data_IF_016704310319
#
_entry.id   IF_016704310319
#
_cell.length_a   1.000
_cell.length_b   1.000
_cell.length_c   1.000
_cell.angle_alpha   90.00
_cell.angle_beta   90.00
_cell.angle_gamma   90.00
#
_symmetry.space_group_name_H-M   'P 1'
#
loop_
_entity.id
_entity.type
_entity.pdbx_description
1 polymer ?
#
# COMPACT_ATOMS: atom_id res chain seq x y z
N UNK A 1 -14.41 2.67 -17.85
CA UNK A 1 -13.34 4.13 -17.45
C UNK A 1 -11.60 3.77 -17.57
N UNK A 2 -11.40 2.51 -17.12
CA UNK A 2 -9.92 2.55 -16.66
C UNK A 2 -9.32 2.41 -18.21
N UNK A 3 -10.17 1.91 -19.37
CA UNK A 3 -9.69 2.11 -20.88
C UNK A 3 -9.54 3.44 -21.52
N UNK A 4 -10.15 4.46 -20.81
CA UNK A 4 -9.66 5.60 -21.56
C UNK A 4 -8.59 6.50 -20.94
N UNK A 5 -8.13 5.71 -19.87
CA UNK A 5 -6.40 6.36 -19.10
C UNK A 5 -5.40 5.55 -19.91
N UNK A 6 -5.81 4.26 -20.43
CA UNK A 6 -4.83 3.56 -20.97
C UNK A 6 -4.25 4.12 -22.36
N UNK A 7 -5.16 4.61 -22.85
CA UNK A 7 -4.93 5.58 -24.32
C UNK A 7 -3.98 6.61 -24.47
N UNK A 8 -4.70 7.73 -23.08
CA UNK A 8 -3.37 8.61 -23.07
C UNK A 8 -2.21 8.37 -22.51
N UNK A 9 -1.70 7.13 -21.45
CA UNK A 9 -0.44 6.96 -21.04
C UNK A 9 0.38 6.29 -22.07
N UNK A 10 -0.26 5.32 -23.21
CA UNK A 10 0.45 4.98 -24.33
C UNK A 10 0.91 5.83 -25.37
N UNK A 11 0.08 6.90 -24.87
CA UNK A 11 0.57 7.58 -25.96
C UNK A 11 1.69 8.49 -25.48
N UNK A 12 1.44 9.18 -24.19
CA UNK A 12 3.04 9.47 -23.54
C UNK A 12 4.31 8.92 -23.75
N UNK A 13 3.86 7.58 -23.57
CA UNK A 13 4.80 6.27 -23.53
C UNK A 13 5.62 6.39 -24.94
N UNK A 14 4.79 6.92 -26.11
CA UNK A 14 5.42 6.97 -27.22
C UNK A 14 6.21 8.16 -27.45
N UNK A 15 5.75 9.41 -26.85
CA UNK A 15 6.18 10.73 -26.90
C UNK A 15 7.91 10.83 -26.13
N UNK A 16 7.56 9.83 -24.79
CA UNK A 16 8.97 9.42 -24.69
C UNK A 16 9.90 9.15 -25.36
N UNK A 17 9.80 7.96 -25.98
CA UNK A 17 10.49 6.79 -26.54
C UNK A 17 11.06 8.07 -27.82
N UNK A 18 9.97 8.78 -28.79
CA UNK A 18 10.74 10.01 -29.34
C UNK A 18 11.44 11.01 -28.97
N UNK A 19 11.76 11.46 -27.98
CA UNK A 19 12.55 12.48 -27.16
C UNK A 19 13.90 11.68 -27.00
N UNK A 20 13.46 10.52 -26.39
CA UNK A 20 14.82 10.05 -25.85
C UNK A 20 16.09 9.64 -27.75
N UNK A 21 15.30 9.88 -29.02
CA UNK A 21 16.17 10.44 -30.03
C UNK A 21 16.63 11.40 -30.37
N UNK A 22 16.13 12.51 -29.76
CA UNK A 22 15.93 13.88 -29.83
C UNK A 22 17.06 14.40 -29.01
N UNK A 23 17.93 15.47 -29.75
CA UNK A 23 19.14 16.47 -28.54
C UNK A 23 18.62 17.02 -27.64
N UNK A 24 17.94 16.55 -26.64
CA UNK A 24 17.09 17.29 -25.47
C UNK A 24 18.00 16.49 -24.26
N UNK A 25 17.25 17.16 -23.19
CA UNK A 25 18.02 16.78 -21.74
C UNK A 25 17.64 15.37 -21.46
N UNK A 26 18.02 14.21 -21.45
CA UNK A 26 18.15 13.09 -21.28
C UNK A 26 17.89 12.81 -20.08
N UNK A 27 18.13 13.45 -19.01
CA UNK A 27 17.87 13.56 -17.58
C UNK A 27 16.36 13.76 -17.06
N UNK A 28 15.86 15.13 -17.95
CA UNK A 28 14.38 15.49 -18.09
C UNK A 28 13.90 14.07 -18.76
N UNK A 29 13.85 13.40 -20.11
CA UNK A 29 13.41 12.62 -20.33
C UNK A 29 13.26 11.39 -19.59
N UNK A 30 14.26 10.72 -18.65
CA UNK A 30 14.40 9.54 -17.31
C UNK A 30 13.07 9.95 -16.62
N UNK A 31 13.33 10.91 -16.01
CA UNK A 31 12.41 11.43 -14.67
C UNK A 31 10.68 11.80 -15.04
N UNK A 32 10.68 11.98 -16.68
CA UNK A 32 9.62 12.05 -16.88
C UNK A 32 8.74 10.52 -17.60
N UNK A 33 9.82 9.56 -17.95
CA UNK A 33 9.89 7.87 -18.26
C UNK A 33 9.70 7.46 -16.72
N UNK A 34 10.23 7.84 -15.61
CA UNK A 34 10.11 7.14 -14.42
C UNK A 34 8.93 7.60 -13.85
N UNK A 35 8.30 8.85 -13.65
CA UNK A 35 6.65 9.53 -14.00
C UNK A 35 5.47 8.72 -14.27
N UNK A 36 5.64 8.77 -15.52
CA UNK A 36 4.43 7.79 -16.82
C UNK A 36 4.44 6.38 -16.11
N UNK A 37 5.75 5.69 -15.91
CA UNK A 37 5.67 4.44 -15.67
C UNK A 37 4.81 4.12 -14.18
N UNK A 38 4.89 4.71 -13.28
CA UNK A 38 4.40 5.23 -12.10
C UNK A 38 2.90 5.45 -12.30
N UNK A 39 2.31 6.43 -13.47
CA UNK A 39 0.99 6.70 -13.55
C UNK A 39 0.62 5.26 -14.12
N UNK A 40 1.17 4.43 -15.30
CA UNK A 40 0.82 3.36 -15.94
C UNK A 40 0.96 2.23 -14.94
N UNK A 41 1.48 2.25 -13.38
CA UNK A 41 1.48 1.47 -12.33
C UNK A 41 -0.02 1.60 -11.64
N UNK A 42 -0.30 3.17 -11.70
CA UNK A 42 -1.30 3.61 -11.08
C UNK A 42 -2.91 2.86 -11.75
N UNK A 43 -2.86 3.34 -12.98
CA UNK A 43 -3.71 3.15 -14.28
C UNK A 43 -4.02 1.59 -14.13
N UNK A 44 -3.07 0.90 -14.26
CA UNK A 44 -3.56 -1.14 -14.33
C UNK A 44 -4.06 -1.58 -12.76
N UNK A 45 -3.61 -0.89 -11.81
CA UNK A 45 -4.42 -1.33 -10.69
C UNK A 45 -5.18 -0.87 -10.45
N UNK A 46 -5.52 0.79 -11.01
CA UNK A 46 -7.42 1.07 -10.94
C UNK A 46 -8.03 0.06 -12.35
N UNK A 47 -7.73 -0.41 -13.40
CA UNK A 47 -8.28 -1.59 -13.86
C UNK A 47 -8.36 -2.38 -13.40
N UNK A 48 -7.52 -2.95 -12.90
CA UNK A 48 -7.78 -4.36 -11.33
C UNK A 48 -9.30 -4.15 -10.93
N UNK A 49 -8.61 -3.25 -9.95
CA UNK A 49 -10.08 -2.68 -8.94
C UNK A 49 -11.71 -2.08 -9.77
N UNK A 50 -11.33 -2.47 -11.09
CA UNK A 50 -13.02 -2.47 -11.85
C UNK A 50 -13.44 -3.79 -12.59
N UNK A 51 -12.46 -5.02 -12.54
CA UNK A 51 -12.70 -6.14 -13.10
C UNK A 51 -12.71 -7.21 -11.98
N UNK A 52 -13.47 -8.76 -12.34
CA UNK A 52 -13.35 -9.17 -11.46
C UNK A 52 -12.02 -9.98 -11.23
N UNK A 53 -11.38 -9.34 -10.14
CA UNK A 53 -9.74 -10.28 -9.63
C UNK A 53 -9.70 -11.58 -8.76
N UNK A 54 -9.60 -12.70 -9.51
CA UNK A 54 -9.70 -13.59 -8.42
C UNK A 54 -8.78 -13.68 -7.75
N UNK A 55 -9.58 -14.47 -6.86
CA UNK A 55 -8.88 -14.87 -5.49
C UNK A 55 -8.45 -15.99 -5.46
N UNK A 56 -6.75 -16.35 -5.05
CA UNK A 56 -6.05 -17.52 -4.80
C UNK A 56 -5.77 -17.70 -3.15
N UNK A 57 -6.21 -18.72 -3.02
CA UNK A 57 -4.70 -19.20 -1.50
C UNK A 57 -3.51 -18.69 -1.38
N UNK A 58 -3.07 -18.05 -0.66
CA UNK A 58 -1.85 -17.09 -0.21
C UNK A 58 -1.46 -17.23 0.67
N UNK A 59 0.03 -17.48 0.79
CA UNK A 59 0.62 -17.29 2.19
C UNK A 59 0.89 -15.98 2.11
N UNK A 60 0.02 -15.88 3.19
CA UNK A 60 0.17 -14.07 4.05
C UNK A 60 1.85 -13.77 4.86
N UNK A 61 2.40 -14.44 4.69
CA UNK A 61 3.47 -14.31 5.54
C UNK A 61 4.84 -13.90 4.21
N UNK A 62 4.84 -14.73 3.38
CA UNK A 62 5.24 -14.38 2.19
C UNK A 62 5.34 -13.01 1.47
N UNK A 63 4.17 -12.74 1.42
CA UNK A 63 3.35 -11.67 0.63
C UNK A 63 3.73 -10.49 1.69
N UNK A 64 3.46 -10.09 2.34
CA UNK A 64 3.85 -9.33 3.49
C UNK A 64 5.42 -9.17 3.45
N UNK A 65 5.89 -10.13 3.55
CA UNK A 65 7.92 -10.20 3.59
C UNK A 65 8.67 -9.40 2.38
N UNK A 66 7.79 -9.53 1.57
CA UNK A 66 8.17 -8.69 0.12
C UNK A 66 7.89 -7.41 -0.24
N UNK A 67 6.33 -6.70 0.47
CA UNK A 67 6.51 -5.51 1.08
C UNK A 67 7.44 -5.00 2.25
N UNK A 68 7.41 -5.60 3.24
CA UNK A 68 8.68 -5.03 3.89
C UNK A 68 10.27 -4.93 4.05
N UNK A 69 10.94 -6.37 3.17
CA UNK A 69 11.89 -5.85 2.74
C UNK A 69 12.39 -5.02 1.81
N UNK A 70 11.51 -4.51 0.51
CA UNK A 70 11.32 -3.86 0.09
C UNK A 70 11.61 -2.25 0.69
N UNK A 71 10.69 -1.73 1.39
CA UNK A 71 10.60 -0.73 2.55
C UNK A 71 11.73 -1.13 3.80
N UNK A 72 12.33 -1.54 4.04
CA UNK A 72 13.51 -1.92 4.69
C UNK A 72 14.92 -1.67 4.30
N UNK A 73 14.93 -1.65 2.79
CA UNK A 73 16.04 -1.56 2.35
C UNK A 73 15.98 0.05 2.02
N UNK A 74 14.73 1.22 2.02
CA UNK A 74 14.99 2.21 1.57
C UNK A 74 14.52 2.83 2.32
N UNK A 75 14.14 2.51 3.61
CA UNK A 75 14.04 3.59 5.00
C UNK A 75 14.90 4.63 5.40
N UNK A 76 14.50 5.76 5.59
CA UNK A 76 15.95 6.25 6.25
C UNK A 76 16.81 6.02 7.49
N UNK A 77 17.48 6.08 7.56
CA UNK A 77 19.03 5.51 8.94
C UNK A 77 18.34 5.45 10.17
N UNK A 78 17.39 6.75 10.27
CA UNK A 78 17.17 6.53 11.88
C UNK A 78 15.44 5.72 12.10
N UNK A 79 14.92 5.47 11.31
CA UNK A 79 14.13 4.44 10.86
C UNK A 79 14.05 3.14 10.98
N UNK A 80 13.41 2.30 11.85
CA UNK A 80 13.42 0.58 12.09
C UNK A 80 11.86 -0.14 11.45
N UNK A 81 12.18 -0.97 10.77
CA UNK A 81 11.04 -1.83 10.12
C UNK A 81 11.04 -3.17 10.69
N UNK A 82 10.29 -3.64 11.55
CA UNK A 82 10.46 -5.34 12.41
C UNK A 82 9.28 -5.70 11.39
N UNK A 83 9.41 -7.09 11.66
CA UNK A 83 8.51 -8.34 10.86
C UNK A 83 8.39 -9.29 11.46
N UNK A 84 7.54 -9.73 12.13
CA UNK A 84 7.59 -10.92 12.96
C UNK A 84 7.25 -12.04 11.91
N UNK A 85 6.36 -12.04 11.09
CA UNK A 85 6.05 -13.03 10.22
C UNK A 85 6.67 -14.36 9.17
N UNK A 86 7.99 -13.75 9.33
CA UNK A 86 9.06 -15.35 9.32
C UNK A 86 9.38 -15.85 10.73
N UNK A 87 8.63 -15.83 11.60
CA UNK A 87 9.23 -16.54 13.31
C UNK A 87 7.62 -17.09 13.62
N UNK A 88 6.92 -16.91 12.75
CA UNK A 88 5.58 -17.92 12.64
C UNK A 88 5.33 -18.73 11.63
N UNK A 89 4.25 -19.52 12.29
CA UNK A 89 4.01 -20.22 11.02
C UNK A 89 2.65 -20.04 10.21
N UNK A 90 2.96 -20.26 8.81
CA UNK A 90 2.46 -20.06 7.37
C UNK A 90 0.98 -19.69 7.80
N UNK A 91 0.27 -18.70 7.31
CA UNK A 91 -1.21 -18.29 7.20
C UNK A 91 -1.22 -18.11 6.16
N UNK A 92 -2.43 -18.73 5.24
CA UNK A 92 -3.32 -18.70 3.76
C UNK A 92 -4.77 -17.89 4.33
N UNK A 93 -4.89 -16.94 3.63
CA UNK A 93 -5.84 -16.19 3.07
C UNK A 93 -6.19 -16.91 1.77
N UNK A 94 -7.73 -16.19 1.01
CA UNK A 94 -8.25 -15.82 -0.63
C UNK A 94 -7.69 -14.48 -0.53
N UNK A 95 -6.22 -13.96 -1.57
CA UNK A 95 -6.51 -12.82 -2.03
C UNK A 95 -6.04 -12.99 -3.55
N UNK A 96 -6.21 -11.78 -3.88
CA UNK A 96 -5.17 -11.22 -4.91
C UNK A 96 -3.74 -10.56 -4.49
N UNK A 97 -2.97 -11.10 -4.73
CA UNK A 97 -1.57 -10.73 -4.06
C UNK A 97 -0.79 -9.36 -4.49
N UNK A 98 -1.64 -9.15 -5.83
CA UNK A 98 -0.72 -7.84 -6.23
C UNK A 98 -1.29 -6.59 -5.46
N UNK A 99 -2.51 -6.73 -5.69
CA UNK A 99 -3.54 -5.71 -4.55
C UNK A 99 -3.57 -6.09 -3.41
N UNK A 100 -3.25 -7.14 -2.71
CA UNK A 100 -2.80 -6.95 -1.49
C UNK A 100 -1.60 -6.36 -0.68
N UNK A 101 -0.78 -6.84 -1.64
CA UNK A 101 0.68 -6.25 -1.85
C UNK A 101 0.70 -4.99 -1.60
N UNK A 102 -0.09 -3.99 -2.63
CA UNK A 102 -0.44 -2.51 -2.78
C UNK A 102 -0.58 -2.04 -1.83
N UNK A 103 -1.69 -2.55 -0.84
CA UNK A 103 -2.28 -2.15 0.53
C UNK A 103 -1.16 -2.41 1.34
N UNK A 104 -0.62 -2.79 1.69
CA UNK A 104 0.83 -3.07 2.09
C UNK A 104 1.54 -2.13 2.11
N UNK A 105 2.13 -2.22 1.32
CA UNK A 105 3.02 -0.95 0.64
C UNK A 105 2.30 0.35 0.74
N UNK A 106 0.82 0.62 0.91
CA UNK A 106 0.51 2.03 0.87
C UNK A 106 0.27 2.63 2.61
N UNK A 107 0.29 1.77 3.07
CA UNK A 107 0.01 1.38 4.73
C UNK A 107 1.43 1.96 5.53
N UNK A 108 2.71 1.41 4.96
CA UNK A 108 3.54 0.82 5.03
C UNK A 108 4.61 2.32 4.97
N UNK A 109 4.04 3.14 4.08
CA UNK A 109 4.17 4.50 3.38
C UNK A 109 3.80 5.68 3.85
N UNK A 110 2.70 4.75 4.45
CA UNK A 110 1.53 5.86 5.85
C UNK A 110 2.55 6.23 6.73
N UNK A 111 2.89 5.11 7.26
CA UNK A 111 3.63 5.05 8.37
C UNK A 111 4.89 5.74 8.28
N UNK A 112 5.49 5.67 7.69
CA UNK A 112 7.14 6.38 7.08
C UNK A 112 7.00 7.75 7.04
N UNK A 113 5.91 7.93 6.12
CA UNK A 113 5.13 9.51 6.57
C UNK A 113 4.98 10.12 7.63
N UNK A 114 4.40 9.30 8.70
CA UNK A 114 4.47 9.57 9.63
C UNK A 114 5.04 9.85 10.69
N UNK A 115 6.28 8.87 10.47
CA UNK A 115 7.26 9.42 11.36
C UNK A 115 8.53 10.40 10.98
N UNK A 116 7.67 11.10 9.83
CA UNK A 116 9.46 12.13 9.63
C UNK A 116 10.60 12.05 9.82
N UNK A 117 10.64 10.78 9.54
CA UNK A 117 12.60 10.87 9.05
C UNK A 117 12.98 9.99 10.70
N UNK A 118 12.53 9.78 11.44
CA UNK A 118 12.52 8.60 12.78
C UNK A 118 11.87 7.99 13.01
N UNK A 119 12.09 6.81 13.89
CA UNK A 119 10.77 5.82 14.82
C UNK A 119 11.42 4.37 14.35
N UNK A 120 10.12 3.95 14.62
CA UNK A 120 9.79 2.41 14.56
C UNK A 120 8.48 2.06 13.71
N UNK A 121 8.20 1.11 13.06
CA UNK A 121 7.30 0.59 11.86
C UNK A 121 7.44 -1.29 12.30
N UNK A 122 6.55 -1.81 13.08
CA UNK A 122 6.59 -3.02 13.40
C UNK A 122 5.08 -3.64 12.83
N UNK A 123 5.64 -4.51 11.48
CA UNK A 123 4.39 -5.15 11.14
C UNK A 123 4.27 -6.68 11.58
N UNK A 124 3.24 -6.89 12.10
CA UNK A 124 2.52 -7.99 12.54
C UNK A 124 1.73 -8.66 12.35
N UNK A 125 2.42 -10.04 11.88
CA UNK A 125 0.97 -11.11 11.56
C UNK A 125 0.71 -12.16 12.86
N UNK A 126 -0.86 -11.81 12.78
CA UNK A 126 -1.35 -12.84 13.82
C UNK A 126 -2.63 -13.53 13.70
N UNK A 127 -2.60 -14.98 13.49
CA UNK A 127 -4.03 -15.49 13.34
C UNK A 127 -4.87 -16.23 14.30
N UNK A 128 -6.17 -16.18 14.51
CA UNK A 128 -6.59 -17.17 15.72
C UNK A 128 -7.53 -18.21 14.60
N UNK A 129 -8.60 -19.43 15.10
CA UNK A 129 -9.39 -20.20 14.21
C UNK A 129 -10.22 -19.66 13.12
N UNK A 130 -10.41 -18.79 12.69
CA UNK A 130 -11.56 -17.72 11.86
C UNK A 130 -11.06 -17.13 10.69
N UNK A 131 -9.82 -15.82 11.27
CA UNK A 131 -9.25 -14.91 10.45
C UNK A 131 -7.84 -14.73 10.69
N UNK A 132 -6.93 -14.17 10.03
CA UNK A 132 -5.66 -13.67 10.15
C UNK A 132 -5.50 -12.15 10.38
N UNK A 133 -5.12 -11.68 10.82
CA UNK A 133 -5.08 -10.28 11.19
C UNK A 133 -3.23 -9.99 10.65
N UNK A 134 -3.03 -8.52 10.22
CA UNK A 134 -1.79 -7.91 10.37
C UNK A 134 -1.86 -6.66 10.71
N UNK A 135 -1.18 -6.11 11.39
CA UNK A 135 -1.04 -5.14 11.90
C UNK A 135 -0.05 -4.40 11.44
N UNK A 136 0.05 -2.65 11.12
CA UNK A 136 0.96 -1.97 10.76
C UNK A 136 0.50 -0.79 11.90
N UNK A 137 1.67 -1.10 12.84
CA UNK A 137 1.74 -0.47 14.08
C UNK A 137 3.25 0.90 13.61
N UNK A 138 2.75 2.10 13.72
CA UNK A 138 4.25 2.80 13.93
C UNK A 138 4.08 4.48 15.05
N UNK A 139 5.57 4.59 15.60
CA UNK A 139 5.51 5.70 16.46
C UNK A 139 5.58 6.79 16.09
N UNK A 140 4.70 7.09 15.02
CA UNK A 140 4.88 8.42 14.45
C UNK A 140 3.56 9.97 15.25
N UNK A 141 3.40 10.37 14.33
CA UNK A 141 2.77 11.35 14.70
C UNK A 141 1.41 11.29 15.60
N UNK A 142 0.67 10.23 15.34
CA UNK A 142 -0.88 9.78 15.48
C UNK A 142 -2.24 10.18 14.74
N UNK A 143 -2.95 10.48 15.06
CA UNK A 143 -4.41 10.33 14.59
C UNK A 143 -5.38 10.45 15.58
N UNK A 144 -6.04 11.76 15.81
CA UNK A 144 -7.11 12.28 16.93
C UNK A 144 -8.17 11.33 16.12
N UNK A 145 -8.92 10.55 17.38
CA UNK A 145 -10.39 9.53 17.65
C UNK A 145 -11.00 9.87 16.60
N UNK A 146 -11.46 11.32 16.34
CA UNK A 146 -12.35 12.00 15.15
C UNK A 146 -12.09 11.65 14.04
N UNK A 147 -10.62 11.78 13.54
CA UNK A 147 -10.39 11.47 12.11
C UNK A 147 -9.87 9.58 12.28
N UNK A 148 -10.55 8.99 12.48
CA UNK A 148 -10.04 7.26 12.67
C UNK A 148 -11.07 6.80 11.44
N UNK A 149 -12.20 7.02 11.18
CA UNK A 149 -13.14 6.96 10.14
C UNK A 149 -12.73 7.80 8.73
N UNK A 150 -12.86 8.91 9.30
CA UNK A 150 -12.50 9.99 7.89
C UNK A 150 -11.12 9.86 7.01
N UNK A 151 -10.01 8.85 7.72
CA UNK A 151 -8.92 8.58 7.17
C UNK A 151 -9.32 7.61 5.90
N UNK A 152 -10.31 7.71 5.90
CA UNK A 152 -10.94 6.39 4.99
C UNK A 152 -11.60 6.55 3.93
N UNK A 153 -11.87 8.08 4.66
CA UNK A 153 -12.92 8.39 3.02
C UNK A 153 -12.16 9.33 1.85
N UNK A 154 -12.76 9.07 0.98
CA UNK A 154 -11.89 9.61 -0.23
C UNK A 154 -11.56 10.80 -0.15
N UNK A 155 -10.16 11.45 -0.42
CA UNK A 155 -9.90 13.35 -0.59
C UNK A 155 -9.43 13.38 0.55
N UNK A 156 -9.82 12.93 1.71
CA UNK A 156 -9.31 12.87 3.01
C UNK A 156 -7.53 12.99 2.76
N UNK A 157 -7.39 14.25 3.44
CA UNK A 157 -5.29 14.14 3.43
C UNK A 157 -5.51 15.25 4.33
N UNK A 158 -4.34 15.40 5.36
CA UNK A 158 -3.47 16.05 6.37
C UNK A 158 -2.35 16.11 5.69
N UNK A 159 -1.75 15.95 4.23
CA UNK A 159 -0.55 16.20 3.98
C UNK A 159 -0.39 17.27 3.03
N UNK A 160 0.84 17.89 2.35
CA UNK A 160 0.76 19.08 1.75
C UNK A 160 0.50 18.68 0.28
N UNK A 161 1.12 17.41 0.10
CA UNK A 161 0.95 16.52 -1.13
C UNK A 161 0.51 15.15 -1.32
N UNK A 162 -0.30 14.84 -2.35
CA UNK A 162 -1.48 13.70 -2.24
C UNK A 162 -3.04 13.75 -2.16
N UNK A 163 -3.70 12.74 -2.80
CA UNK A 163 -4.78 12.86 -3.24
C UNK A 163 -5.64 12.54 -2.44
N UNK A 164 -5.24 12.27 -1.18
CA UNK A 164 -6.42 11.62 -0.02
C UNK A 164 -7.31 10.37 -0.39
N UNK A 165 -5.96 9.07 -1.66
CA UNK A 165 -6.95 8.28 -2.20
C UNK A 165 -6.71 7.00 -1.79
N UNK A 166 -5.09 7.69 -1.16
CA UNK A 166 -4.53 6.00 -0.73
C UNK A 166 -5.71 4.91 0.31
N UNK A 167 -5.83 5.50 0.94
CA UNK A 167 -6.50 4.70 2.72
C UNK A 167 -7.49 4.50 2.00
N UNK A 168 -8.52 5.56 1.11
CA UNK A 168 -10.21 4.51 1.00
C UNK A 168 -10.09 3.47 -0.43
N UNK A 169 -8.64 3.48 -1.14
CA UNK A 169 -8.40 2.75 -2.21
C UNK A 169 -8.45 1.23 -1.43
N UNK A 170 -7.17 1.54 -0.03
CA UNK A 170 -6.62 0.37 0.51
C UNK A 170 -8.16 -0.39 0.96
N UNK A 171 -9.29 0.72 1.80
CA UNK A 171 -9.97 -0.25 2.26
C UNK A 171 -11.00 -0.57 1.19
N UNK A 172 -11.44 -0.12 0.17
CA UNK A 172 -12.16 -0.54 -1.06
C UNK A 172 -11.27 -2.01 -1.09
N UNK A 173 -10.17 -2.11 -1.66
CA UNK A 173 -9.35 -3.06 -1.74
C UNK A 173 -9.22 -4.13 -0.70
N UNK A 174 -9.63 -3.98 0.60
CA UNK A 174 -10.09 -5.02 1.13
C UNK A 174 -11.41 -5.61 1.77
N UNK A 175 -12.39 -4.19 2.16
CA UNK A 175 -13.06 -4.78 2.10
C UNK A 175 -14.44 -5.30 0.87
N UNK A 176 -14.12 -4.69 -0.18
CA UNK A 176 -15.03 -5.12 -1.02
C UNK A 176 -14.65 -6.54 -2.30
N UNK A 177 -13.29 -6.29 -2.35
CA UNK A 177 -12.73 -7.23 -3.42
C UNK A 177 -11.63 -8.58 -2.09
N UNK A 178 -11.47 -8.38 -1.26
CA UNK A 178 -11.27 -9.59 0.08
C UNK A 178 -11.87 -9.93 0.95
N UNK A 179 -12.94 -9.03 0.88
CA UNK A 179 -14.51 -9.13 2.08
C UNK A 179 -13.56 -9.05 3.58
N UNK A 180 -12.51 -8.55 3.56
CA UNK A 180 -11.86 -8.15 4.59
C UNK A 180 -12.89 -6.93 5.80
N UNK A 181 -11.62 -6.49 6.32
CA UNK A 181 -11.59 -5.36 6.69
C UNK A 181 -10.50 -5.02 7.31
N UNK A 182 -10.62 -3.47 7.19
CA UNK A 182 -9.21 -2.15 7.74
C UNK A 182 -9.66 -1.74 8.40
N UNK A 183 -8.86 -0.77 9.68
CA UNK A 183 -9.50 0.37 10.65
C UNK A 183 -8.35 0.29 11.37
N UNK A 184 -8.12 1.68 12.31
CA UNK A 184 -7.71 1.99 13.17
C UNK A 184 -7.70 1.52 14.09
N UNK A 185 -7.07 0.27 15.39
CA UNK A 185 -7.54 -0.28 16.42
C UNK A 185 -6.87 0.87 17.36
N UNK A 186 -5.32 1.38 17.39
CA UNK A 186 -4.65 2.54 18.14
C UNK A 186 -4.67 3.00 17.50
N UNK A 187 -4.90 4.65 17.71
CA UNK A 187 -3.73 5.59 17.80
C UNK A 187 -3.92 7.15 18.44
N UNK A 188 -2.68 7.35 19.52
CA UNK A 188 -2.62 8.68 20.15
C UNK A 188 -1.77 9.20 19.11
N UNK A 189 -2.16 11.08 19.71
CA UNK A 189 -1.40 12.11 19.08
C UNK A 189 0.14 11.71 19.76
N UNK A 190 1.18 12.18 19.02
CA UNK A 190 2.54 11.74 19.35
C UNK A 190 3.30 10.37 19.96
N UNK A 191 1.84 9.53 19.90
CA UNK A 191 2.43 8.00 20.42
C UNK A 191 2.42 7.40 19.07
N UNK A 192 1.68 7.35 17.89
CA UNK A 192 1.15 6.58 17.09
C UNK A 192 0.37 6.22 16.71
N UNK A 193 0.56 5.24 15.78
CA UNK A 193 -0.70 4.35 14.97
C UNK A 193 -1.02 2.90 14.68
N UNK A 194 -1.75 2.57 15.42
CA UNK A 194 -2.15 0.80 14.66
C UNK A 194 -3.19 0.74 13.72
N UNK A 195 -2.82 0.14 12.40
CA UNK A 195 -3.78 -0.25 11.51
C UNK A 195 -3.66 -1.56 11.57
N UNK A 196 -4.87 -2.00 11.21
CA UNK A 196 -5.12 -3.59 11.02
C UNK A 196 -6.01 -3.71 9.94
N UNK A 197 -5.07 -4.73 9.09
CA UNK A 197 -6.09 -5.67 8.41
C UNK A 197 -6.29 -6.61 8.55
N UNK A 198 -7.73 -7.41 8.67
CA UNK A 198 -8.54 -8.95 8.82
C UNK A 198 -8.97 -9.20 7.74
N UNK A 199 -8.44 -10.33 7.60
CA UNK A 199 -9.35 -11.65 6.63
C UNK A 199 -9.19 -12.96 6.84
N UNK A 200 -10.07 -13.29 6.38
CA UNK A 200 -10.85 -14.68 6.63
C UNK A 200 -9.71 -15.87 6.14
N UNK A 201 -9.36 -16.56 7.29
CA UNK A 201 -8.07 -17.61 7.26
C UNK A 201 -8.88 -18.51 5.94
N UNK A 202 -7.65 -19.51 5.54
CA UNK A 202 -7.59 -20.43 4.79
C UNK A 202 -7.22 -21.71 5.02
N UNK A 203 -7.96 -22.51 5.19
CA UNK A 203 -7.34 -23.98 5.21
C UNK A 203 -7.47 -24.94 4.07
N UNK A 204 -6.19 -25.40 3.90
CA UNK A 204 -6.23 -26.43 2.79
C UNK A 204 -7.27 -27.58 2.99
#
# INVERSE_FOLDING_TARGET
KAHQLGTPTSSLLGWIEYLRTQPVDQGAVEEMNKDLSHLMKIVDRFSKIGSETPLTPENINEVVSGSVMYFRTRAPRNVTIDYNGLAIAPVKAQINAALFEWVVENLIKNSLDALQGHGRIDVEISSDEKYVMIDIKDTGKGIPKSNWKRIFEPGFTTKTRGWGLGLSLSRRVIEEYHQGRIGVVYSELGKGTDIRITLKRYFD
#
